data_IF_632863769372
#
_entry.id   IF_632863769372
#
_cell.length_a   1.000
_cell.length_b   1.000
_cell.length_c   1.000
_cell.angle_alpha   90.00
_cell.angle_beta   90.00
_cell.angle_gamma   90.00
#
_symmetry.space_group_name_H-M   'P 1'
#
loop_
_entity.id
_entity.type
_entity.pdbx_description
1 polymer ?
#
# COMPACT_ATOMS: atom_id res chain seq x y z
N UNK A 1 17.52 -45.30 1.93
CA UNK A 1 17.65 -43.61 2.31
C UNK A 1 17.45 -43.60 3.58
N UNK A 2 18.67 -43.02 4.39
CA UNK A 2 18.78 -43.04 5.99
C UNK A 2 17.89 -42.22 6.55
N UNK A 3 17.19 -41.72 7.47
CA UNK A 3 16.21 -41.00 8.17
C UNK A 3 16.56 -39.48 8.51
N UNK A 4 16.75 -38.61 7.62
CA UNK A 4 17.27 -37.58 8.30
C UNK A 4 16.22 -37.31 9.70
N UNK A 5 17.69 -36.56 10.39
CA UNK A 5 17.31 -36.28 11.72
C UNK A 5 16.36 -34.54 11.81
N UNK A 6 15.52 -34.42 12.23
CA UNK A 6 14.82 -33.33 12.35
C UNK A 6 13.97 -32.92 10.94
N UNK A 7 13.44 -34.14 10.17
CA UNK A 7 12.39 -33.89 8.95
C UNK A 7 11.24 -33.82 9.38
N UNK A 8 11.00 -34.18 10.61
CA UNK A 8 9.45 -34.31 11.00
C UNK A 8 9.41 -32.88 11.97
N UNK A 9 10.62 -31.91 12.02
CA UNK A 9 10.40 -30.62 12.19
C UNK A 9 10.58 -29.83 11.41
N UNK A 10 10.98 -30.26 10.31
CA UNK A 10 11.56 -29.12 9.38
C UNK A 10 10.17 -28.84 8.50
N UNK A 11 9.67 -27.40 8.65
CA UNK A 11 8.80 -27.11 7.46
C UNK A 11 8.50 -26.92 6.57
N UNK A 12 7.93 -27.91 6.07
CA UNK A 12 7.83 -27.99 4.19
C UNK A 12 7.70 -26.26 3.89
N UNK A 13 8.11 -26.37 1.99
CA UNK A 13 7.81 -25.04 1.92
C UNK A 13 6.44 -24.68 1.67
N UNK A 14 6.33 -23.99 2.00
CA UNK A 14 4.28 -23.66 2.15
C UNK A 14 4.84 -22.60 0.78
N UNK A 15 3.98 -22.83 -0.49
CA UNK A 15 3.71 -21.84 -1.23
C UNK A 15 2.88 -20.53 -0.48
N UNK A 16 3.73 -19.22 0.42
CA UNK A 16 2.11 -18.42 0.87
C UNK A 16 1.61 -18.05 -0.20
N UNK A 17 -0.08 -18.82 -0.11
CA UNK A 17 -0.79 -17.92 -0.99
C UNK A 17 -1.29 -16.54 -1.27
N UNK A 18 -1.02 -16.16 -2.09
CA UNK A 18 -0.97 -14.83 -2.82
C UNK A 18 -2.50 -14.13 -2.83
N UNK A 19 -2.85 -13.31 -2.49
CA UNK A 19 -4.12 -12.82 -2.29
C UNK A 19 -4.55 -12.10 -3.75
N UNK A 20 -5.80 -12.67 -4.33
CA UNK A 20 -5.87 -12.35 -5.92
C UNK A 20 -5.72 -10.55 -6.30
N UNK A 21 -5.52 -9.77 -7.21
CA UNK A 21 -6.52 -8.51 -7.22
C UNK A 21 -7.67 -8.83 -7.43
N UNK A 22 -8.50 -7.68 -6.81
CA UNK A 22 -9.78 -8.22 -6.96
C UNK A 22 -10.54 -6.75 -5.89
N UNK A 23 -11.84 -7.17 -5.33
CA UNK A 23 -12.78 -6.06 -4.85
C UNK A 23 -12.79 -7.03 -3.52
N UNK A 24 -12.40 -6.55 -2.25
CA UNK A 24 -12.85 -7.50 -0.47
C UNK A 24 -13.66 -6.54 0.04
N UNK A 25 -14.85 -7.24 0.99
CA UNK A 25 -14.77 -6.50 1.87
C UNK A 25 -14.07 -7.03 3.37
N UNK A 26 -13.87 -5.53 3.83
CA UNK A 26 -12.68 -5.20 5.36
C UNK A 26 -13.44 -5.36 6.51
N UNK A 27 -12.79 -5.68 7.74
CA UNK A 27 -13.18 -5.43 8.91
C UNK A 27 -11.80 -4.85 9.02
N UNK A 28 -12.34 -3.43 10.09
CA UNK A 28 -10.99 -2.60 10.84
C UNK A 28 -11.23 -3.60 11.97
N UNK A 29 -10.18 -3.93 12.08
CA UNK A 29 -9.53 -4.77 13.19
C UNK A 29 -8.49 -3.83 14.45
N UNK A 30 -7.71 -3.03 13.87
CA UNK A 30 -7.15 -1.94 14.98
C UNK A 30 -6.95 -0.77 14.27
N UNK A 31 -6.95 0.15 14.53
CA UNK A 31 -6.63 1.64 13.95
C UNK A 31 -5.45 2.33 15.39
N UNK A 32 -4.14 2.54 14.19
CA UNK A 32 -3.18 3.73 15.19
C UNK A 32 -3.03 4.90 14.33
N UNK A 33 -3.29 6.20 15.52
CA UNK A 33 -2.35 7.34 14.63
C UNK A 33 -1.31 7.88 15.02
N UNK A 34 -0.45 8.26 13.83
CA UNK A 34 0.84 8.20 14.00
C UNK A 34 1.17 9.55 13.66
N UNK A 35 2.20 10.12 14.27
CA UNK A 35 2.69 11.73 13.60
C UNK A 35 4.04 11.39 13.69
N UNK A 36 4.36 12.14 12.20
CA UNK A 36 5.99 11.35 11.83
C UNK A 36 6.35 13.48 10.99
N UNK A 37 7.40 13.25 11.18
CA UNK A 37 8.16 14.33 10.33
C UNK A 37 7.47 15.12 9.25
N UNK A 38 7.01 13.93 8.13
CA UNK A 38 6.80 14.62 7.16
C UNK A 38 5.26 14.78 7.03
N UNK A 39 4.71 14.37 8.27
CA UNK A 39 2.92 14.21 8.18
C UNK A 39 2.36 13.57 9.25
N UNK A 40 0.90 13.81 9.52
CA UNK A 40 0.44 12.80 10.16
C UNK A 40 -0.37 11.41 9.40
N UNK A 41 -0.70 10.65 10.25
CA UNK A 41 -1.15 9.22 9.38
C UNK A 41 -2.15 8.72 10.03
N UNK A 42 -3.38 7.73 9.53
CA UNK A 42 -3.77 6.70 10.49
C UNK A 42 -3.91 5.19 9.86
N UNK A 43 -3.59 4.27 10.50
CA UNK A 43 -2.56 3.37 9.87
C UNK A 43 -4.13 2.42 10.68
N UNK A 44 -4.70 1.83 9.64
CA UNK A 44 -5.90 0.65 9.85
C UNK A 44 -5.26 -1.05 9.25
N UNK A 45 -5.48 -0.99 10.40
CA UNK A 45 -5.24 -2.37 10.46
C UNK A 45 -6.65 -3.39 10.07
N UNK A 46 -6.83 -4.17 9.20
CA UNK A 46 -7.26 -4.64 7.98
C UNK A 46 -7.65 -6.66 8.10
N UNK A 47 -8.69 -7.07 8.33
CA UNK A 47 -8.58 -8.68 7.72
C UNK A 47 -10.03 -8.39 6.71
N UNK A 48 -9.78 -9.25 5.66
CA UNK A 48 -11.15 -9.75 4.65
C UNK A 48 -12.21 -10.35 6.10
N UNK A 49 -13.40 -9.91 5.32
CA UNK A 49 -14.48 -10.26 6.37
C UNK A 49 -15.23 -11.52 5.62
N UNK A 50 -15.34 -11.10 4.35
CA UNK A 50 -16.40 -11.90 3.63
C UNK A 50 -15.89 -12.60 2.21
N UNK A 51 -16.14 -13.79 1.66
CA UNK A 51 -15.89 -14.32 0.65
C UNK A 51 -14.53 -15.52 0.68
N UNK A 52 -14.26 -15.87 -0.42
CA UNK A 52 -13.39 -17.35 -0.24
C UNK A 52 -12.19 -16.83 0.82
N UNK A 53 -11.85 -15.52 0.89
CA UNK A 53 -9.71 -14.99 1.17
C UNK A 53 -10.69 -14.66 2.74
N UNK A 54 -11.61 -15.02 3.57
CA UNK A 54 -12.04 -14.26 4.41
C UNK A 54 -11.12 -14.78 5.92
N UNK A 55 -10.56 -13.72 6.67
CA UNK A 55 -9.19 -14.14 7.34
C UNK A 55 -8.00 -14.56 7.13
N UNK A 56 -7.79 -14.43 5.94
CA UNK A 56 -6.49 -14.30 5.07
C UNK A 56 -5.28 -13.67 5.81
N UNK A 57 -5.61 -12.46 6.25
CA UNK A 57 -4.53 -11.70 7.19
C UNK A 57 -4.30 -12.34 8.20
N UNK A 58 -5.07 -12.60 8.95
CA UNK A 58 -5.06 -13.59 10.57
C UNK A 58 -4.42 -14.74 10.11
N UNK A 59 -4.63 -15.24 8.81
CA UNK A 59 -4.57 -16.68 8.62
C UNK A 59 -2.88 -17.11 8.64
N UNK A 60 -2.32 -15.64 7.51
CA UNK A 60 -1.16 -15.33 7.51
C UNK A 60 -0.07 -15.35 8.44
N UNK A 61 -0.73 -14.48 9.51
CA UNK A 61 -0.09 -13.82 10.58
C UNK A 61 0.07 -15.03 11.74
N UNK A 62 -0.72 -16.20 11.69
CA UNK A 62 -0.60 -17.60 12.70
C UNK A 62 0.13 -18.25 12.42
N UNK A 63 0.08 -17.90 10.73
CA UNK A 63 1.42 -19.09 9.58
C UNK A 63 2.83 -18.72 9.94
N UNK A 64 2.64 -17.32 10.30
CA UNK A 64 4.35 -16.77 10.75
C UNK A 64 5.12 -17.94 11.74
N UNK A 65 6.61 -18.11 11.53
CA UNK A 65 7.21 -18.99 12.23
C UNK A 65 8.09 -18.24 13.22
N UNK A 66 8.84 -17.34 12.46
CA UNK A 66 9.79 -16.49 12.98
C UNK A 66 8.92 -15.59 14.18
N UNK A 67 10.12 -15.34 15.38
CA UNK A 67 9.76 -14.32 16.30
C UNK A 67 9.15 -13.27 16.35
N UNK A 68 9.54 -12.62 15.03
CA UNK A 68 9.02 -11.11 14.83
C UNK A 68 7.98 -11.18 13.64
N UNK A 69 6.79 -11.40 14.32
CA UNK A 69 5.39 -11.98 13.67
C UNK A 69 5.26 -10.15 13.25
N UNK A 70 4.87 -9.90 12.20
CA UNK A 70 4.29 -9.13 11.23
C UNK A 70 2.73 -8.83 10.58
N UNK A 71 1.99 -8.23 10.92
CA UNK A 71 0.95 -7.88 10.44
C UNK A 71 1.05 -7.46 9.41
N UNK A 72 0.66 -7.85 8.00
CA UNK A 72 0.63 -7.40 6.65
C UNK A 72 -0.93 -7.11 6.27
N UNK A 73 -1.62 -7.27 6.58
CA UNK A 73 -3.12 -6.09 6.46
C UNK A 73 -3.81 -5.11 6.81
N UNK A 74 -2.35 -4.03 6.19
CA UNK A 74 -2.54 -2.17 7.06
C UNK A 74 -2.71 -1.38 5.79
N UNK A 75 -3.55 -0.53 5.97
CA UNK A 75 -3.54 0.53 5.04
C UNK A 75 -3.13 2.16 6.08
N UNK A 76 -2.67 2.88 5.08
CA UNK A 76 -1.89 4.13 5.51
C UNK A 76 -3.14 5.41 5.10
N UNK A 77 -3.96 5.46 5.31
CA UNK A 77 -4.52 6.79 5.47
C UNK A 77 -3.93 8.17 5.82
N UNK A 78 -3.28 9.14 4.79
CA UNK A 78 -2.32 10.32 5.25
C UNK A 78 -3.76 11.02 5.55
N UNK A 79 -3.43 11.91 6.57
CA UNK A 79 -4.24 13.17 7.05
C UNK A 79 -3.65 14.46 6.51
N UNK A 80 -4.66 15.42 6.18
CA UNK A 80 -4.33 16.36 5.48
C UNK A 80 -3.61 17.57 6.54
N UNK A 81 -2.86 18.13 6.13
CA UNK A 81 -2.23 19.14 7.20
C UNK A 81 -3.19 20.45 7.57
N UNK A 82 -4.26 21.00 6.54
CA UNK A 82 -4.62 22.15 6.17
C UNK A 82 -3.74 23.29 5.82
N UNK A 83 -2.85 23.10 4.92
CA UNK A 83 -1.93 23.87 4.81
C UNK A 83 -2.36 24.52 3.20
N UNK A 84 -3.80 24.83 2.89
CA UNK A 84 -3.88 25.34 1.90
C UNK A 84 -3.49 24.72 0.09
N UNK A 85 -1.84 24.18 0.49
CA UNK A 85 -1.35 23.44 -0.72
C UNK A 85 -1.72 22.87 -1.38
N UNK A 86 -1.80 22.67 -3.11
CA UNK A 86 -2.65 21.72 -4.11
C UNK A 86 -2.40 20.19 -3.53
N UNK A 87 -1.40 19.66 -3.05
CA UNK A 87 -0.97 18.30 -2.89
C UNK A 87 -1.85 17.88 -1.44
N UNK A 88 -2.34 19.22 -0.60
CA UNK A 88 -2.90 19.43 0.60
C UNK A 88 -4.55 18.79 0.42
N UNK A 89 -4.83 19.86 -0.90
CA UNK A 89 -6.24 19.24 -1.71
C UNK A 89 -6.67 18.33 -1.96
N UNK A 90 -5.75 17.33 -2.31
CA UNK A 90 -5.63 16.33 -2.65
C UNK A 90 -5.62 15.39 -1.61
N UNK A 91 -4.98 15.74 -0.60
CA UNK A 91 -5.19 14.34 0.62
C UNK A 91 -6.30 14.56 1.23
N UNK A 92 -7.06 16.08 1.35
CA UNK A 92 -8.48 16.46 1.68
C UNK A 92 -9.57 15.77 1.17
N UNK A 93 -9.40 15.78 -0.48
CA UNK A 93 -10.14 15.13 -1.08
C UNK A 93 -10.21 13.54 -0.83
N UNK A 94 -9.26 13.26 -0.26
CA UNK A 94 -8.79 11.76 -0.65
C UNK A 94 -9.40 11.26 0.91
N UNK A 95 -9.53 11.81 2.04
CA UNK A 95 -9.63 11.64 3.09
C UNK A 95 -11.37 11.93 3.12
N UNK A 96 -11.52 12.62 2.93
CA UNK A 96 -13.04 12.75 3.26
C UNK A 96 -14.04 11.71 2.07
N UNK A 97 -13.33 11.22 0.97
CA UNK A 97 -14.22 10.36 0.80
C UNK A 97 -13.94 9.36 1.22
N UNK A 98 -12.38 8.26 1.70
CA UNK A 98 -12.61 7.44 2.71
C UNK A 98 -13.45 7.09 3.82
N UNK A 99 -13.51 8.19 4.81
CA UNK A 99 -14.73 8.82 5.80
C UNK A 99 -16.13 8.78 5.52
N UNK A 100 -16.63 9.18 4.31
CA UNK A 100 -17.86 8.82 3.35
C UNK A 100 -18.05 7.61 3.06
N UNK A 101 -17.01 6.46 2.74
CA UNK A 101 -17.17 5.65 2.16
C UNK A 101 -17.30 4.87 3.98
N UNK A 102 -16.98 4.87 4.88
CA UNK A 102 -17.08 4.90 5.90
C UNK A 102 -17.98 4.56 6.61
N UNK A 103 -18.86 6.11 6.67
CA UNK A 103 -20.09 6.02 6.48
C UNK A 103 -21.37 5.55 6.04
N UNK A 104 -21.22 5.31 4.71
CA UNK A 104 -21.95 4.78 3.91
C UNK A 104 -21.75 3.11 4.47
N UNK A 105 -20.35 2.60 4.22
CA UNK A 105 -20.57 1.08 4.88
C UNK A 105 -21.09 0.66 6.13
N UNK A 106 -21.88 1.64 7.05
CA UNK A 106 -21.63 1.40 8.26
C UNK A 106 -22.89 2.39 8.53
N UNK A 107 -24.58 2.14 8.33
CA UNK A 107 -25.66 2.45 8.88
C UNK A 107 -25.29 2.73 10.59
N UNK A 108 -26.05 4.18 10.63
CA UNK A 108 -25.63 4.72 11.87
C UNK A 108 -24.55 5.44 12.37
N UNK A 109 -23.20 5.47 11.75
CA UNK A 109 -22.21 5.77 12.02
C UNK A 109 -21.91 7.12 10.98
N UNK A 110 -21.29 7.97 11.72
CA UNK A 110 -21.39 9.41 11.53
C UNK A 110 -19.70 9.72 11.77
N UNK A 111 -18.76 10.16 11.10
CA UNK A 111 -17.54 10.72 11.21
C UNK A 111 -17.37 11.44 12.06
N UNK A 112 -17.24 11.64 13.41
CA UNK A 112 -16.87 12.28 14.69
C UNK A 112 -15.46 12.72 14.66
N UNK A 113 -14.32 12.80 14.01
CA UNK A 113 -12.97 13.12 14.19
C UNK A 113 -12.37 12.48 14.95
N UNK A 114 -12.64 11.21 16.01
CA UNK A 114 -11.64 9.98 16.74
C UNK A 114 -11.46 8.90 15.82
N UNK A 115 -10.41 8.80 15.38
CA UNK A 115 -10.20 7.62 14.85
C UNK A 115 -10.19 6.42 15.39
N UNK A 116 -10.29 5.89 16.79
CA UNK A 116 -10.83 4.64 17.30
C UNK A 116 -11.94 4.32 16.76
N UNK A 117 -12.78 5.19 16.45
CA UNK A 117 -14.29 4.89 16.29
C UNK A 117 -14.32 4.17 15.08
N UNK A 118 -13.17 3.92 14.58
CA UNK A 118 -13.23 3.38 12.61
C UNK A 118 -13.20 1.93 13.12
N UNK A 119 -12.34 1.39 14.23
CA UNK A 119 -12.19 0.48 14.81
C UNK A 119 -13.70 -0.67 14.70
N UNK A 120 -13.69 -1.94 14.34
CA UNK A 120 -14.51 -2.76 14.35
C UNK A 120 -15.26 -2.12 13.10
N UNK A 121 -15.40 -1.51 12.49
CA UNK A 121 -16.42 -1.26 10.68
C UNK A 121 -15.71 -1.43 9.95
N UNK A 122 -16.76 -1.71 8.52
CA UNK A 122 -16.41 -2.40 7.53
C UNK A 122 -16.32 -1.23 6.37
N UNK A 123 -15.41 -1.78 5.62
CA UNK A 123 -14.90 -0.76 4.38
C UNK A 123 -15.11 -2.09 2.91
N UNK A 124 -15.20 -1.72 1.61
CA UNK A 124 -14.63 -1.79 0.55
C UNK A 124 -13.57 -1.71 0.52
N UNK A 125 -12.33 -2.93 -0.32
CA UNK A 125 -11.39 -2.01 -0.57
C UNK A 125 -11.28 -2.89 -1.95
N UNK A 126 -10.58 -2.52 -2.59
CA UNK A 126 -9.71 -2.52 -4.04
C UNK A 126 -8.52 -2.88 -4.31
N UNK A 127 -7.92 -4.02 -4.23
CA UNK A 127 -6.44 -4.30 -4.42
C UNK A 127 -6.17 -4.53 -5.73
N UNK A 128 -4.82 -3.75 -6.04
CA UNK A 128 -3.75 -4.48 -7.18
C UNK A 128 -2.43 -4.72 -6.73
N UNK A 129 -1.29 -5.61 -7.98
CA UNK A 129 -0.25 -5.76 -8.01
C UNK A 129 0.11 -4.32 -8.12
N UNK A 130 1.34 -4.26 -6.50
CA UNK A 130 2.26 -3.24 -6.75
C UNK A 130 4.09 -3.90 -6.75
N UNK A 131 4.45 -3.59 -7.98
CA UNK A 131 6.11 -3.78 -7.87
C UNK A 131 6.51 -3.58 -6.61
N UNK A 132 7.79 -4.38 -6.52
CA UNK A 132 8.66 -3.53 -5.56
C UNK A 132 9.91 -4.51 -5.94
N UNK A 133 10.86 -2.83 -6.04
CA UNK A 133 12.62 -3.42 -5.98
C UNK A 133 12.92 -3.24 -4.60
N UNK A 134 13.73 -4.12 -4.42
CA UNK A 134 14.28 -4.18 -2.69
C UNK A 134 15.67 -5.00 -2.67
N UNK A 135 16.65 -4.69 -2.47
CA UNK A 135 17.95 -5.11 -2.71
C UNK A 135 18.28 -6.05 -4.33
N UNK A 136 18.30 -5.46 -5.88
CA UNK A 136 18.12 -5.67 -6.42
C UNK A 136 17.03 -7.10 -7.05
N UNK A 137 16.49 -7.37 -5.85
CA UNK A 137 15.12 -8.16 -5.94
C UNK A 137 13.86 -8.00 -6.28
N UNK A 138 13.44 -8.02 -7.87
CA UNK A 138 12.44 -7.85 -7.87
C UNK A 138 10.87 -8.67 -7.81
N UNK A 139 9.76 -8.35 -7.87
CA UNK A 139 8.28 -8.84 -7.79
C UNK A 139 7.44 -8.28 -7.30
N UNK A 140 6.15 -8.89 -7.31
CA UNK A 140 4.74 -7.93 -7.35
C UNK A 140 4.13 -8.43 -5.98
N UNK A 141 3.62 -7.49 -4.66
CA UNK A 141 2.86 -7.91 -3.74
C UNK A 141 1.15 -7.52 -4.04
N UNK A 142 0.88 -7.92 -3.11
CA UNK A 142 -1.11 -7.40 -3.19
C UNK A 142 -1.20 -6.43 -2.43
N UNK A 143 -1.39 -5.31 -2.99
CA UNK A 143 -1.42 -3.99 -2.35
C UNK A 143 -2.82 -3.20 -2.11
N UNK A 144 -3.44 -2.72 -1.08
CA UNK A 144 -4.41 -1.98 -0.60
C UNK A 144 -4.94 -0.72 -1.63
N UNK A 145 -5.11 -0.78 -2.67
CA UNK A 145 -5.16 0.49 -3.72
C UNK A 145 -5.65 1.62 -2.81
N UNK A 146 -6.96 1.08 -3.08
CA UNK A 146 -8.02 2.38 -2.64
C UNK A 146 -9.33 1.67 -1.60
N UNK A 147 -9.96 2.70 -1.07
CA UNK A 147 -11.14 2.15 0.10
C UNK A 147 -12.34 2.66 -0.66
N UNK A 148 -13.41 1.68 -0.72
CA UNK A 148 -14.38 1.87 -1.37
C UNK A 148 -15.74 1.34 -0.67
N UNK A 149 -17.24 1.85 -0.76
CA UNK A 149 -18.50 1.37 -0.49
C UNK A 149 -18.21 -0.29 -0.02
N UNK A 150 -18.85 -1.07 0.58
CA UNK A 150 -19.45 -2.15 0.95
C UNK A 150 -20.10 -2.82 -0.28
N UNK A 151 -20.78 -1.67 -0.31
CA UNK A 151 -21.75 -2.09 -1.50
C UNK A 151 -21.20 -2.09 -3.51
N UNK A 152 -20.64 -1.44 -2.81
CA UNK A 152 -19.75 -1.50 -4.33
C UNK A 152 -19.07 -2.70 -4.77
N UNK A 153 -18.55 -3.44 -3.42
CA UNK A 153 -18.02 -4.75 -3.60
C UNK A 153 -18.93 -5.64 -3.86
N UNK A 154 -19.93 -5.84 -2.66
CA UNK A 154 -21.11 -6.75 -3.42
C UNK A 154 -21.60 -6.29 -4.19
N UNK A 155 -22.27 -5.22 -5.11
CA UNK A 155 -22.47 -5.24 -6.44
C UNK A 155 -22.02 -5.37 -7.40
N UNK A 156 -20.82 -5.59 -7.38
CA UNK A 156 -19.86 -6.15 -8.78
C UNK A 156 -19.32 -5.08 -9.58
N UNK A 157 -19.77 -3.59 -9.01
CA UNK A 157 -19.49 -2.51 -9.99
C UNK A 157 -18.48 -1.93 -9.44
N UNK A 158 -17.46 -2.52 -9.62
CA UNK A 158 -15.72 -2.06 -9.53
C UNK A 158 -14.81 -2.46 -10.65
N UNK A 159 -13.94 -1.46 -10.77
CA UNK A 159 -13.14 -1.80 -12.09
C UNK A 159 -11.86 -2.03 -10.53
N UNK A 160 -10.66 -3.12 -11.29
CA UNK A 160 -9.54 -3.56 -11.06
C UNK A 160 -8.97 -2.07 -11.22
N UNK A 161 -8.11 -1.56 -10.39
CA UNK A 161 -7.23 -0.72 -11.06
C UNK A 161 -6.23 -1.15 -11.08
N UNK A 162 -5.47 -0.83 -12.45
CA UNK A 162 -3.95 -1.10 -13.26
C UNK A 162 -3.20 -1.48 -12.34
N UNK A 163 -2.10 -2.54 -12.62
CA UNK A 163 -0.71 -2.79 -11.43
C UNK A 163 -0.04 -1.71 -11.35
N UNK A 164 0.47 -1.48 -10.39
CA UNK A 164 1.17 -0.41 -9.94
C UNK A 164 2.79 -0.59 -9.93
N UNK A 165 3.43 -0.20 -11.15
CA UNK A 165 4.42 -0.51 -11.59
C UNK A 165 5.88 0.73 -11.05
N UNK A 166 6.38 0.18 -10.66
CA UNK A 166 7.65 1.37 -10.43
C UNK A 166 8.00 2.25 -11.53
N UNK A 167 7.82 3.54 -11.02
CA UNK A 167 8.59 4.26 -12.74
C UNK A 167 10.06 3.45 -12.22
N UNK A 168 10.64 3.30 -13.94
CA UNK A 168 11.85 3.20 -14.69
C UNK A 168 12.06 4.86 -14.12
N UNK A 169 13.65 4.45 -13.05
CA UNK A 169 14.33 5.43 -13.28
C UNK A 169 14.58 5.65 -14.35
N UNK A 170 13.90 6.62 -14.81
CA UNK A 170 14.93 7.12 -16.37
C UNK A 170 16.39 7.81 -15.90
N UNK A 171 17.21 7.46 -16.05
CA UNK A 171 18.41 7.96 -16.59
C UNK A 171 18.31 8.91 -17.18
N UNK A 172 18.16 10.29 -16.86
CA UNK A 172 18.30 11.44 -17.48
C UNK A 172 18.93 11.86 -18.74
N UNK A 173 19.70 10.79 -18.83
CA UNK A 173 20.71 10.53 -19.86
C UNK A 173 21.71 11.85 -19.05
N UNK A 174 21.96 12.37 -17.82
CA UNK A 174 23.04 13.22 -17.49
C UNK A 174 23.88 12.40 -16.48
N UNK A 175 25.21 12.78 -17.03
CA UNK A 175 26.18 12.72 -16.26
C UNK A 175 26.50 12.65 -14.79
N UNK A 176 27.24 11.70 -14.00
CA UNK A 176 27.20 11.58 -12.85
C UNK A 176 27.71 12.52 -12.26
N UNK A 177 27.28 13.45 -11.53
CA UNK A 177 27.96 14.72 -10.63
C UNK A 177 26.74 16.12 -11.41
N UNK A 178 26.08 15.51 -12.48
CA UNK A 178 25.31 17.27 -12.94
C UNK A 178 24.51 17.48 -11.52
N UNK A 179 24.69 18.80 -11.05
CA UNK A 179 23.83 19.31 -10.00
C UNK A 179 23.19 20.41 -10.73
N UNK A 180 21.37 20.33 -10.19
CA UNK A 180 20.36 21.38 -10.28
C UNK A 180 21.17 23.06 -10.66
N UNK A 181 21.13 23.76 -12.08
CA UNK A 181 21.35 25.04 -11.70
C UNK A 181 20.07 25.98 -11.63
N UNK A 182 20.06 27.00 -11.52
CA UNK A 182 19.21 28.26 -11.05
C UNK A 182 18.61 28.45 -12.06
N UNK A 183 18.65 28.31 -13.26
CA UNK A 183 17.90 28.78 -14.05
C UNK A 183 17.13 27.58 -14.64
N UNK A 184 16.94 26.22 -14.38
CA UNK A 184 16.32 25.32 -15.14
C UNK A 184 17.02 24.30 -16.05
N UNK A 185 18.33 24.73 -16.49
CA UNK A 185 19.44 23.84 -16.87
C UNK A 185 20.09 23.29 -15.63
N UNK A 186 21.04 21.67 -16.13
CA UNK A 186 21.75 21.16 -15.85
C UNK A 186 23.00 21.50 -15.43
N UNK A 187 23.50 22.11 -14.77
CA UNK A 187 25.17 22.39 -14.56
C UNK A 187 25.95 20.78 -14.82
N UNK A 188 26.46 20.79 -16.04
CA UNK A 188 27.63 19.81 -16.41
C UNK A 188 28.99 20.12 -15.82
N UNK A 189 29.78 19.18 -15.27
CA UNK A 189 31.01 19.26 -14.22
C UNK A 189 31.94 19.48 -15.88
N UNK A 190 32.93 20.72 -15.54
CA UNK A 190 33.74 21.09 -16.61
C UNK A 190 34.63 19.08 -16.46
N UNK A 191 34.54 19.57 -18.17
CA UNK A 191 35.94 17.95 -18.46
C UNK A 191 35.29 16.83 -19.01
N UNK A 192 34.29 16.82 -19.46
CA UNK A 192 33.21 15.62 -20.07
C UNK A 192 33.25 16.06 -21.67
N UNK A 193 34.03 15.45 -22.49
CA UNK A 193 34.30 16.03 -24.00
C UNK A 193 33.13 15.46 -24.71
N UNK A 194 32.62 16.90 -25.03
CA UNK A 194 31.51 16.78 -26.31
C UNK A 194 31.66 15.90 -27.32
N UNK A 195 31.17 15.18 -27.42
CA UNK A 195 31.56 13.77 -28.81
C UNK A 195 30.31 13.64 -29.15
N UNK A 196 29.95 15.15 -30.03
CA UNK A 196 28.91 15.08 -30.70
C UNK A 196 28.53 13.53 -31.62
N UNK A 197 27.75 12.84 -31.67
CA UNK A 197 27.22 11.70 -32.89
C UNK A 197 26.22 12.69 -33.52
N UNK A 198 26.84 13.39 -34.45
CA UNK A 198 26.46 13.07 -35.70
C UNK A 198 27.30 12.76 -37.22
N UNK A 199 27.21 11.92 -37.40
CA UNK A 199 27.78 11.63 -38.82
C UNK A 199 26.60 10.38 -39.68
#
# INVERSE_FOLDING_TARGET
>A
MEKLNGYDKAQAYSEQEKLPVGGYILKILDVKYQKNDWGKVIILSFDIEEGEYKGFFAANYKAQTQEDKKWKGTYRLRVPKDDGSEQDNWKMRRFKTVMLNFEDSNPGYRWNWEEWTLKGKFIGALFNNKEYEFDGRHGFFTNCHSLVTVEKIRSGKFTIPEDTLLKEKRDNGYPTGSTPGIDGFMNIPDGIDEELPFN
#
